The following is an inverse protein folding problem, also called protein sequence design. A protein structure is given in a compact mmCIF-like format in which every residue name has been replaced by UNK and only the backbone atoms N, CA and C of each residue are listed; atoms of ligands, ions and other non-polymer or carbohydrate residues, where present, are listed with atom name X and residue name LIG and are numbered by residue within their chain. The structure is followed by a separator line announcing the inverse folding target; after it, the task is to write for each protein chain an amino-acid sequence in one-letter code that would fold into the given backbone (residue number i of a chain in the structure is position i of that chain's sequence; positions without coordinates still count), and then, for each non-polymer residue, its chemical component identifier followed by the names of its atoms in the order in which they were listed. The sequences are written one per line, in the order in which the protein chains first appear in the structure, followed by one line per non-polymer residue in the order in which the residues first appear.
data_IF_474583450157
#
_entry.id   IF_474583450157
#
_cell.length_a   1.000
_cell.length_b   1.000
_cell.length_c   1.000
_cell.angle_alpha   90.00
_cell.angle_beta   90.00
_cell.angle_gamma   90.00
#
_symmetry.space_group_name_H-M   'P 1'
#
loop_
_entity.id
_entity.type
_entity.pdbx_description
1 polymer ?
#
# COMPACT_ATOMS: atom_id res chain seq x y z
N UNK A 1 -1.89 -5.94 -19.13
CA UNK A 1 -2.92 -4.76 -18.61
C UNK A 1 -2.99 -4.43 -17.24
N UNK A 2 -1.91 -3.38 -16.60
CA UNK A 2 -2.23 -3.69 -15.43
C UNK A 2 -3.80 -2.66 -14.61
N UNK A 3 -4.47 -3.69 -15.02
CA UNK A 3 -5.72 -2.88 -13.72
C UNK A 3 -5.33 -2.63 -12.77
N UNK A 4 -5.92 -1.02 -12.40
CA UNK A 4 -5.62 0.03 -11.28
C UNK A 4 -6.18 -0.79 -10.17
N UNK A 5 -5.88 -1.21 -9.75
CA UNK A 5 -6.31 -1.89 -8.59
C UNK A 5 -6.03 -1.47 -7.08
N UNK A 6 -6.96 -0.60 -7.14
CA UNK A 6 -7.27 -0.45 -5.69
C UNK A 6 -7.62 -0.77 -4.64
N UNK A 7 -7.09 -1.11 -3.66
CA UNK A 7 -7.13 -2.74 -2.49
C UNK A 7 -7.46 -1.94 -1.26
N UNK A 8 -8.15 -2.44 -0.43
CA UNK A 8 -8.03 -2.33 0.99
C UNK A 8 -6.86 -2.47 1.87
N UNK A 9 -6.72 -1.90 2.76
CA UNK A 9 -5.21 -1.65 3.40
C UNK A 9 -4.70 -3.42 3.65
N UNK A 10 -5.58 -4.31 4.32
CA UNK A 10 -5.17 -5.28 4.35
C UNK A 10 -4.67 -6.08 2.96
N UNK A 11 -5.62 -5.81 1.79
CA UNK A 11 -4.90 -6.37 0.73
C UNK A 11 -4.09 -5.98 0.45
N UNK A 12 -3.18 -4.50 0.54
CA UNK A 12 -2.13 -3.73 -0.01
C UNK A 12 -0.92 -4.67 0.78
N UNK A 13 -1.50 -5.00 2.28
CA UNK A 13 0.14 -5.84 3.16
C UNK A 13 0.00 -6.96 2.90
N UNK A 14 -0.99 -7.96 2.49
CA UNK A 14 -0.69 -9.28 1.80
C UNK A 14 0.42 -9.51 0.67
N UNK A 15 0.02 -7.94 -0.40
CA UNK A 15 0.57 -7.89 -1.61
C UNK A 15 2.19 -7.60 -1.04
N UNK A 16 2.41 -6.90 -0.40
CA UNK A 16 4.15 -6.33 -0.19
C UNK A 16 4.70 -7.91 1.37
N UNK A 17 3.34 -8.36 1.19
CA UNK A 17 4.48 -9.75 2.32
C UNK A 17 4.51 -10.78 1.10
N UNK A 18 4.23 -10.84 0.08
CA UNK A 18 4.21 -11.67 -0.75
C UNK A 18 5.17 -11.57 -1.40
N UNK A 19 5.84 -10.76 -1.39
CA UNK A 19 7.08 -10.56 -1.72
C UNK A 19 8.43 -10.22 -1.26
N UNK A 20 8.22 -10.51 0.41
CA UNK A 20 9.32 -10.88 0.89
C UNK A 20 9.53 -9.94 2.49
N UNK A 21 8.36 -9.22 2.69
CA UNK A 21 8.35 -7.85 3.29
C UNK A 21 7.42 -8.94 5.09
N UNK A 22 7.53 -10.14 4.92
CA UNK A 22 6.97 -10.79 6.32
C UNK A 22 6.50 -9.82 7.00
N UNK A 23 7.14 -9.27 7.63
CA UNK A 23 7.03 -8.15 9.28
C UNK A 23 6.23 -6.96 8.81
N UNK A 24 5.81 -6.65 7.67
CA UNK A 24 4.67 -5.61 6.84
C UNK A 24 3.58 -5.48 7.37
N UNK A 25 2.90 -4.62 7.83
CA UNK A 25 1.86 -4.50 8.51
C UNK A 25 1.44 -3.09 7.89
N UNK A 26 -0.41 -2.80 8.64
CA UNK A 26 -1.01 -1.50 8.04
C UNK A 26 -0.60 -0.44 8.83
N UNK A 27 -0.05 -1.13 9.99
CA UNK A 27 0.61 0.08 11.05
C UNK A 27 2.10 1.03 9.84
N UNK A 28 2.55 0.25 9.36
CA UNK A 28 3.76 0.06 8.29
C UNK A 28 3.44 0.81 7.13
N UNK A 29 2.36 0.59 6.49
CA UNK A 29 1.78 1.19 5.39
C UNK A 29 1.03 2.21 5.73
N UNK A 30 0.52 2.69 6.90
CA UNK A 30 0.12 4.33 7.34
C UNK A 30 1.35 4.51 7.36
N UNK A 31 2.22 4.72 8.09
CA UNK A 31 3.63 5.13 8.51
C UNK A 31 4.26 5.72 6.70
N UNK A 32 4.30 4.56 5.94
CA UNK A 32 4.80 5.25 4.59
C UNK A 32 4.08 6.08 4.17
N UNK A 33 2.10 5.61 4.28
CA UNK A 33 1.21 6.87 4.04
C UNK A 33 1.27 8.16 4.36
N UNK A 34 1.64 8.25 5.24
CA UNK A 34 1.85 9.68 6.20
C UNK A 34 3.01 10.22 6.95
N UNK A 35 4.18 9.83 7.16
CA UNK A 35 5.08 10.27 7.85
C UNK A 35 6.12 10.15 6.29
N UNK A 36 6.03 9.55 5.45
CA UNK A 36 7.19 9.08 4.56
C UNK A 36 6.69 9.64 3.28
N UNK A 37 7.34 10.21 2.15
CA UNK A 37 6.97 10.71 0.75
C UNK A 37 7.15 9.65 -0.59
N UNK A 38 7.12 8.25 0.63
CA UNK A 38 7.66 7.32 -0.35
C UNK A 38 6.01 5.92 -1.01
N UNK A 39 4.90 6.87 -0.01
CA UNK A 39 3.85 6.08 -0.96
C UNK A 39 2.58 7.26 -0.78
N UNK A 40 1.73 7.28 -1.68
CA UNK A 40 0.55 8.15 -1.63
C UNK A 40 -0.02 7.89 -1.01
N UNK A 41 -0.81 9.01 -0.56
CA UNK A 41 -1.90 9.23 1.05
C UNK A 41 -3.08 7.96 0.36
N UNK A 42 -3.94 7.07 0.72
CA UNK A 42 -5.03 6.26 0.70
C UNK A 42 -6.02 7.14 -0.17
N UNK A 43 -6.54 6.92 -0.95
CA UNK A 43 -7.56 7.63 -1.37
C UNK A 43 -8.81 6.95 -0.62
N UNK A 44 -9.86 7.88 0.08
CA UNK A 44 -10.82 7.74 0.81
C UNK A 44 -12.32 7.55 -0.06
N UNK A 45 -13.36 6.44 0.00
CA UNK A 45 -14.37 6.47 -0.31
C UNK A 45 -15.57 5.75 0.45
N UNK A 46 -16.08 7.04 1.13
CA UNK A 46 -16.96 6.75 2.61
C UNK A 46 -15.93 6.66 3.34
N UNK A 47 -16.26 5.29 4.80
CA UNK A 47 -15.47 4.74 5.57
C UNK A 47 -14.22 4.50 5.12
N UNK A 48 -13.89 3.74 3.75
CA UNK A 48 -13.18 3.00 3.45
C UNK A 48 -11.95 3.63 2.99
N UNK A 49 -10.60 2.97 3.30
CA UNK A 49 -9.80 3.45 2.59
C UNK A 49 -8.98 2.41 1.47
N UNK A 50 -8.35 2.87 0.53
CA UNK A 50 -7.78 2.24 -0.57
C UNK A 50 -6.65 2.90 -1.00
N UNK A 51 -5.49 1.53 -0.99
CA UNK A 51 -4.53 2.07 -2.03
C UNK A 51 -3.83 1.58 -3.36
N UNK A 52 -3.58 2.29 -4.21
CA UNK A 52 -3.34 2.24 -5.62
C UNK A 52 -2.36 0.94 -5.80
N UNK A 53 -2.78 -0.32 -6.68
CA UNK A 53 -0.91 -1.38 -6.33
C UNK A 53 0.09 -0.92 -6.93
N UNK A 54 -0.12 -0.17 -7.93
CA UNK A 54 1.00 0.48 -9.11
C UNK A 54 1.95 1.36 -7.68
N UNK A 55 1.24 2.11 -6.58
CA UNK A 55 2.14 2.69 -5.70
C UNK A 55 2.70 2.17 -4.66
N UNK A 56 2.38 1.07 -4.34
CA UNK A 56 2.93 -0.22 -3.62
C UNK A 56 3.79 -0.94 -4.56
N UNK A 57 3.53 -0.59 -5.53
CA UNK A 57 4.88 -1.77 -6.11
C UNK A 57 6.15 -0.59 -6.38
N UNK A 58 5.77 0.59 -6.48
CA UNK A 58 6.97 1.83 -6.10
C UNK A 58 7.60 2.19 -4.62
N UNK A 59 6.83 1.87 -3.64
CA UNK A 59 7.07 1.90 -2.80
C UNK A 59 8.04 0.47 -2.16
N UNK A 60 7.71 -1.04 -3.05
CA UNK A 60 8.56 -1.70 -2.65
C UNK A 60 9.90 -1.83 -3.54
N UNK A 61 9.94 -1.22 -4.95
CA UNK A 61 11.22 -0.74 -5.45
C UNK A 61 12.17 -0.04 -4.22
N UNK A 62 11.31 0.97 -3.77
CA UNK A 62 12.36 1.81 -2.68
C UNK A 62 13.02 1.29 -1.49
N UNK A 63 12.52 -0.01 -1.31
CA UNK A 63 12.65 -0.20 -0.19
C UNK A 63 13.60 -1.11 -0.26
#
# INVERSE_FOLDING_TARGET
MPVDDWVRPYKAVLYVQARGFELFNEATLRHYAYRTNLLPKPKKVGKYAYYRLSDVDRLIEAL
#
